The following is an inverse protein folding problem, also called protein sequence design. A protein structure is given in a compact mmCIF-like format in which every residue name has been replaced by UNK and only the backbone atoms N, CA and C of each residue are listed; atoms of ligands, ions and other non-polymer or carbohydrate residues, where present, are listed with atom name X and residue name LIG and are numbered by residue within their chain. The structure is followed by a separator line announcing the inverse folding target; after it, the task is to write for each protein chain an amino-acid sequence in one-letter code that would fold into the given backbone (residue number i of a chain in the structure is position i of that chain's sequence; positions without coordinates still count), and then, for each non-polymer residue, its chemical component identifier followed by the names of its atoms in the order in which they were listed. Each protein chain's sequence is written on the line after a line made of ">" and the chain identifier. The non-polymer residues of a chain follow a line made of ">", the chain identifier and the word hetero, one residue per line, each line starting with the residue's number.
data_IF_076253252965
#
_entry.id   IF_076253252965
#
_cell.length_a   1.000
_cell.length_b   1.000
_cell.length_c   1.000
_cell.angle_alpha   90.00
_cell.angle_beta   90.00
_cell.angle_gamma   90.00
#
_symmetry.space_group_name_H-M   'P 1'
#
loop_
_entity.id
_entity.type
_entity.pdbx_description
1 polymer ?
#
# COMPACT_ATOMS: atom_id res chain seq x y z
N UNK A 1 -10.00 -5.34 0.12
CA UNK A 1 -8.81 -5.10 1.12
C UNK A 1 -7.64 -4.22 0.77
N UNK A 2 -7.09 -4.82 -0.45
CA UNK A 2 -5.71 -3.66 -0.99
C UNK A 2 -5.85 -2.46 -1.42
N UNK A 3 -6.66 -2.55 -2.20
CA UNK A 3 -7.22 -1.02 -2.70
C UNK A 3 -7.74 0.01 -1.88
N UNK A 4 -8.29 -0.95 -0.49
CA UNK A 4 -9.07 0.43 0.17
C UNK A 4 -7.67 0.66 1.11
N UNK A 5 -6.85 -0.40 1.59
CA UNK A 5 -5.34 0.13 2.22
C UNK A 5 -4.49 0.88 1.71
N UNK A 6 -4.42 0.81 0.21
CA UNK A 6 -3.51 1.61 -0.55
C UNK A 6 -4.06 2.84 -0.80
N UNK A 7 -5.54 3.04 -0.75
CA UNK A 7 -6.50 4.51 -0.98
C UNK A 7 -6.47 4.91 0.16
N UNK A 8 -6.59 4.40 1.18
CA UNK A 8 -6.31 5.41 2.82
C UNK A 8 -4.63 5.75 2.98
N UNK A 9 -3.71 4.76 2.32
CA UNK A 9 -2.14 5.10 2.55
C UNK A 9 -1.97 6.74 1.58
N UNK A 10 -2.43 6.62 0.43
CA UNK A 10 -2.62 8.00 -0.45
C UNK A 10 -3.34 8.99 0.56
N UNK A 11 -4.58 9.01 0.72
CA UNK A 11 -4.94 9.96 1.12
C UNK A 11 -4.21 10.39 2.75
N UNK A 12 -3.59 9.82 3.14
CA UNK A 12 -2.77 10.20 4.56
C UNK A 12 -1.87 11.09 4.13
N UNK A 13 -1.07 10.34 3.04
CA UNK A 13 -0.35 11.76 2.49
C UNK A 13 -0.26 12.84 2.23
N UNK A 14 -2.04 13.13 1.22
CA UNK A 14 -2.30 14.28 0.88
C UNK A 14 -2.77 15.35 2.21
N UNK A 15 -2.98 14.68 3.31
CA UNK A 15 -2.83 15.07 4.42
C UNK A 15 -2.57 15.99 4.77
N UNK A 16 -1.08 15.13 4.93
CA UNK A 16 0.20 15.56 5.59
C UNK A 16 0.86 17.13 4.46
N UNK A 17 0.23 17.35 3.45
CA UNK A 17 0.29 18.51 2.91
C UNK A 17 -0.55 19.75 3.35
N UNK A 18 -1.12 19.48 4.54
CA UNK A 18 -2.20 20.16 4.56
C UNK A 18 -3.47 21.12 4.00
N UNK A 19 -3.46 20.00 2.65
CA UNK A 19 -4.69 20.74 1.77
C UNK A 19 -5.98 20.17 2.46
N UNK A 20 -5.63 19.01 3.26
CA UNK A 20 -6.96 18.86 4.09
C UNK A 20 -6.81 19.27 5.76
N UNK A 21 -7.20 20.10 6.36
CA UNK A 21 -7.02 19.75 7.55
C UNK A 21 -7.19 18.55 8.54
N UNK A 22 -6.16 18.38 9.11
CA UNK A 22 -5.86 17.26 9.78
C UNK A 22 -6.91 16.74 10.98
N UNK A 23 -6.97 15.77 11.44
CA UNK A 23 -7.89 15.67 12.88
C UNK A 23 -9.86 16.24 12.51
N UNK A 24 -9.93 16.61 11.45
CA UNK A 24 -11.56 17.55 11.36
C UNK A 24 -11.92 16.11 11.31
N UNK A 25 -13.72 15.94 12.09
CA UNK A 25 -14.11 15.19 11.45
C UNK A 25 -14.62 14.88 10.03
N UNK A 26 -14.88 15.86 9.42
CA UNK A 26 -15.24 16.02 7.55
C UNK A 26 -14.23 15.36 6.93
N UNK A 27 -12.14 15.23 7.19
CA UNK A 27 -11.56 14.53 6.74
C UNK A 27 -11.61 13.55 6.81
N UNK A 28 -11.49 13.12 9.14
CA UNK A 28 -11.30 11.68 8.51
C UNK A 28 -12.79 10.69 8.40
N UNK A 29 -14.06 11.17 7.78
CA UNK A 29 -15.09 11.12 7.22
C UNK A 29 -14.84 10.55 5.97
N UNK A 30 -14.16 11.40 5.43
CA UNK A 30 -14.16 11.31 3.77
C UNK A 30 -12.95 9.99 3.64
N UNK A 31 -11.86 10.22 4.28
CA UNK A 31 -11.44 9.31 4.19
C UNK A 31 -11.75 7.88 4.68
N UNK A 32 -12.60 8.01 5.90
CA UNK A 32 -13.12 6.39 6.48
C UNK A 32 -14.11 6.10 4.95
N UNK A 33 -15.27 6.90 4.45
CA UNK A 33 -16.43 6.95 3.69
C UNK A 33 -15.68 6.29 2.02
N UNK A 34 -14.69 7.03 1.64
CA UNK A 34 -14.16 6.96 0.64
C UNK A 34 -13.66 5.59 0.39
N UNK A 35 -12.79 4.83 1.48
CA UNK A 35 -12.00 3.64 1.72
C UNK A 35 -13.14 2.80 1.47
N UNK A 36 -14.59 2.55 2.64
CA UNK A 36 -15.25 1.71 2.89
C UNK A 36 -16.16 1.29 1.19
N UNK A 37 -16.38 2.85 0.52
CA UNK A 37 -17.11 2.30 -0.66
C UNK A 37 -16.36 1.82 -1.69
N UNK A 38 -14.65 2.02 -1.79
CA UNK A 38 -13.83 1.21 -2.45
C UNK A 38 -13.92 -0.23 -1.44
N UNK A 39 -14.00 -0.78 -0.77
CA UNK A 39 -13.77 -1.88 0.01
C UNK A 39 -14.87 -2.46 -0.11
N UNK A 40 -16.39 -2.12 -0.35
CA UNK A 40 -17.61 -2.82 -0.73
C UNK A 40 -17.73 -2.79 -1.88
N UNK A 41 -17.83 -1.65 -2.97
CA UNK A 41 -17.44 -2.40 -4.14
C UNK A 41 -16.67 -3.48 -5.00
N UNK A 42 -15.36 -3.14 -4.67
CA UNK A 42 -14.62 -4.47 -4.51
C UNK A 42 -14.94 -5.59 -4.37
N UNK A 43 -15.87 -5.64 -3.04
CA UNK A 43 -16.53 -7.08 -2.50
C UNK A 43 -17.69 -7.42 -2.98
N UNK A 44 -18.34 -6.42 -3.73
CA UNK A 44 -19.02 -7.07 -4.67
C UNK A 44 -18.97 -7.82 -5.76
N UNK A 45 -18.04 -6.96 -6.87
CA UNK A 45 -17.62 -7.41 -7.61
C UNK A 45 -16.61 -8.85 -7.17
N UNK A 46 -16.06 -9.16 -6.04
CA UNK A 46 -15.15 -10.31 -5.95
C UNK A 46 -16.18 -11.43 -5.62
N UNK A 47 -17.15 -11.36 -4.95
CA UNK A 47 -18.30 -12.02 -4.19
C UNK A 47 -18.93 -12.42 -5.80
N UNK A 48 -19.47 -11.20 -6.72
CA UNK A 48 -19.89 -11.92 -7.63
C UNK A 48 -19.57 -12.73 -8.35
N UNK A 49 -18.13 -12.50 -8.84
CA UNK A 49 -17.26 -13.21 -9.84
C UNK A 49 -16.69 -14.70 -8.91
N UNK A 50 -17.00 -15.07 -7.87
CA UNK A 50 -16.73 -15.89 -7.21
C UNK A 50 -18.45 -16.99 -6.90
N UNK A 51 -19.10 -16.52 -6.55
CA UNK A 51 -20.56 -17.32 -6.36
C UNK A 51 -21.28 -17.25 -7.71
N UNK A 52 -21.20 -15.95 -8.80
CA UNK A 52 -22.00 -15.96 -9.85
C UNK A 52 -23.62 -15.79 -9.19
N UNK A 53 -23.80 -14.71 -8.43
CA UNK A 53 -24.81 -14.19 -8.05
C UNK A 53 -25.19 -13.69 -8.90
N UNK A 54 -25.19 -12.25 -9.87
CA UNK A 54 -25.66 -11.75 -10.84
C UNK A 54 -25.46 -12.32 -12.36
N UNK A 55 -24.18 -13.06 -12.68
CA UNK A 55 -24.14 -13.28 -13.77
C UNK A 55 -23.78 -12.64 -14.61
N UNK A 56 -23.34 -11.38 -14.12
CA UNK A 56 -22.61 -10.59 -15.20
C UNK A 56 -20.93 -10.60 -15.64
N UNK A 57 -20.07 -11.35 -14.30
CA UNK A 57 -19.02 -11.80 -14.83
C UNK A 57 -18.96 -13.13 -15.31
N UNK A 58 -19.79 -13.83 -15.96
CA UNK A 58 -19.92 -15.48 -16.51
C UNK A 58 -19.10 -15.42 -17.29
N UNK A 59 -18.47 -14.54 -17.85
CA UNK A 59 -17.11 -14.52 -19.26
C UNK A 59 -16.01 -14.94 -18.48
N UNK A 60 -15.75 -14.68 -17.29
CA UNK A 60 -14.77 -15.11 -16.48
C UNK A 60 -14.29 -16.19 -15.99
N UNK A 61 -15.38 -17.33 -15.98
CA UNK A 61 -15.30 -19.09 -16.17
C UNK A 61 -14.50 -19.63 -17.72
N UNK A 62 -14.82 -19.09 -18.62
CA UNK A 62 -14.54 -19.80 -20.32
C UNK A 62 -12.98 -19.21 -19.94
N UNK A 63 -12.04 -20.41 -20.28
CA UNK A 63 -10.84 -20.22 -20.69
C UNK A 63 -10.66 -19.10 -21.83
N UNK A 64 -9.59 -18.07 -21.48
CA UNK A 64 -8.45 -17.97 -20.34
C UNK A 64 -8.93 -17.64 -18.76
N UNK A 65 -10.24 -17.69 -18.84
CA UNK A 65 -10.01 -17.23 -17.12
C UNK A 65 -10.01 -15.56 -16.81
N UNK A 66 -10.44 -14.69 -17.81
CA UNK A 66 -10.06 -13.25 -17.45
C UNK A 66 -11.19 -12.70 -16.98
N UNK A 67 -10.50 -11.96 -15.63
CA UNK A 67 -11.35 -11.22 -14.88
C UNK A 67 -10.66 -9.66 -15.26
N UNK A 68 -10.79 -8.91 -16.18
CA UNK A 68 -10.50 -7.76 -16.19
C UNK A 68 -10.81 -7.10 -15.35
N UNK A 69 -11.69 -6.50 -14.81
CA UNK A 69 -12.59 -5.75 -13.25
C UNK A 69 -11.64 -6.02 -12.15
N UNK A 70 -11.53 -7.13 -11.99
CA UNK A 70 -10.34 -7.60 -10.70
C UNK A 70 -8.94 -7.67 -10.66
N UNK A 71 -8.28 -7.40 -11.89
CA UNK A 71 -7.02 -7.22 -12.56
C UNK A 71 -6.74 -5.94 -12.30
N UNK A 72 -7.74 -4.58 -13.03
CA UNK A 72 -8.08 -3.76 -12.22
C UNK A 72 -7.93 -3.19 -10.93
N UNK A 73 -8.63 -3.83 -10.18
CA UNK A 73 -9.61 -3.61 -8.87
C UNK A 73 -8.12 -3.90 -8.35
N UNK A 74 -7.63 -5.07 -8.11
CA UNK A 74 -6.71 -5.27 -7.35
C UNK A 74 -5.30 -5.00 -7.36
N UNK A 75 -4.75 -4.98 -8.87
CA UNK A 75 -3.49 -4.48 -9.65
C UNK A 75 -2.96 -3.08 -10.05
N UNK A 76 -3.97 -3.31 -10.55
CA UNK A 76 -3.74 -1.67 -10.96
C UNK A 76 -3.48 -0.16 -10.19
N UNK A 77 -5.06 -0.20 -9.72
CA UNK A 77 -5.33 0.93 -9.28
C UNK A 77 -4.53 1.07 -7.70
N UNK A 78 -4.84 -0.20 -7.14
CA UNK A 78 -3.44 -0.06 -6.50
C UNK A 78 -2.01 0.63 -6.76
N UNK A 79 -1.24 -0.15 -7.25
CA UNK A 79 0.14 0.22 -7.99
C UNK A 79 -0.03 1.78 -8.28
N UNK A 80 -1.07 2.41 -8.90
CA UNK A 80 -1.29 3.67 -9.25
C UNK A 80 -1.02 4.62 -7.72
N UNK A 81 -1.72 3.95 -7.05
CA UNK A 81 -1.98 4.59 -4.88
C UNK A 81 -0.81 4.59 -4.75
N UNK A 82 -0.04 3.39 -4.98
CA UNK A 82 1.40 3.44 -3.94
C UNK A 82 2.15 4.22 -4.92
N UNK A 83 2.17 4.26 -6.32
CA UNK A 83 3.03 5.30 -7.01
C UNK A 83 2.95 6.29 -6.43
N UNK A 84 1.45 7.11 -6.62
CA UNK A 84 1.28 8.39 -6.33
C UNK A 84 1.62 8.89 -5.15
N UNK A 85 1.63 8.05 -3.87
CA UNK A 85 1.99 8.25 -2.62
C UNK A 85 3.45 8.29 -2.34
N UNK A 86 4.39 7.75 -2.86
CA UNK A 86 5.72 7.41 -3.36
C UNK A 86 6.14 9.08 -3.61
N UNK A 87 5.44 9.54 -4.60
CA UNK A 87 5.88 11.08 -5.57
C UNK A 87 5.47 12.15 -4.49
N UNK A 88 4.16 11.95 -4.05
CA UNK A 88 3.83 13.23 -2.82
C UNK A 88 4.63 13.00 -1.59
N UNK A 89 5.15 11.61 -0.59
CA UNK A 89 5.93 11.75 0.29
C UNK A 89 7.36 12.17 -0.15
N UNK A 90 8.03 11.85 -1.74
CA UNK A 90 9.39 12.02 -2.18
C UNK A 90 9.30 13.69 -2.65
N UNK A 91 8.37 14.39 -2.59
CA UNK A 91 8.38 15.62 -3.10
C UNK A 91 8.00 16.42 -1.90
N UNK A 92 7.00 15.60 -0.34
CA UNK A 92 7.54 16.45 0.85
C UNK A 92 8.78 16.90 1.53
N UNK A 93 9.48 15.19 1.43
CA UNK A 93 10.83 15.23 2.28
C UNK A 93 11.73 15.97 1.22
N UNK A 94 11.88 16.22 -0.30
CA UNK A 94 12.62 16.85 -0.54
C UNK A 94 12.32 18.50 -0.95
N UNK A 95 11.31 18.73 -0.80
CA UNK A 95 11.05 20.51 -0.79
C UNK A 95 10.21 21.03 0.35
N UNK A 96 9.71 20.15 1.17
CA UNK A 96 9.33 20.76 1.94
C UNK A 96 10.85 21.08 3.55
N UNK A 97 10.50 19.43 3.54
CA UNK A 97 11.58 19.30 4.94
C UNK A 97 13.10 19.72 4.54
N UNK A 98 13.66 19.48 3.12
CA UNK A 98 14.78 19.40 2.96
C UNK A 98 15.97 18.47 3.80
N UNK A 99 15.76 17.27 4.13
CA UNK A 99 16.02 16.21 4.44
C UNK A 99 16.23 14.78 3.90
N UNK A 100 17.42 14.59 3.35
CA UNK A 100 17.35 13.47 2.89
C UNK A 100 17.42 11.72 3.15
N UNK A 101 17.46 12.26 4.39
CA UNK A 101 17.35 10.44 5.59
C UNK A 101 16.11 9.85 5.49
N UNK A 102 15.27 10.55 5.54
CA UNK A 102 14.07 10.03 5.03
C UNK A 102 13.59 9.08 3.48
N UNK A 103 14.18 10.04 2.96
CA UNK A 103 14.47 9.36 1.87
C UNK A 103 14.98 7.52 0.72
N UNK A 104 15.98 7.49 1.79
CA UNK A 104 16.46 6.30 1.94
C UNK A 104 15.07 5.16 2.48
N UNK A 105 14.50 5.71 3.72
CA UNK A 105 13.17 4.02 4.26
C UNK A 105 12.11 4.19 3.37
N UNK A 106 11.78 5.45 2.89
CA UNK A 106 10.92 5.39 1.53
C UNK A 106 11.12 4.84 0.57
N UNK A 107 12.38 4.83 -0.01
CA UNK A 107 12.73 4.10 -1.28
C UNK A 107 13.21 2.54 -0.78
N UNK A 108 13.83 2.64 0.27
CA UNK A 108 13.81 0.82 0.75
C UNK A 108 12.63 0.49 0.91
N UNK A 109 11.24 0.90 0.96
CA UNK A 109 9.76 0.22 0.86
C UNK A 109 9.61 -0.21 -0.36
N UNK A 110 10.06 1.06 -1.03
CA UNK A 110 9.26 0.51 -2.06
C UNK A 110 10.66 -0.29 -3.51
N UNK A 111 11.08 -0.53 -3.01
CA UNK A 111 12.45 -1.71 -3.68
C UNK A 111 11.60 -2.95 -3.00
N UNK A 112 11.86 -2.91 -1.46
CA UNK A 112 11.13 -4.18 -0.90
C UNK A 112 9.93 -4.90 -1.15
N UNK A 113 8.68 -3.50 -1.19
CA UNK A 113 7.76 -3.96 -2.06
C UNK A 113 7.79 -4.57 -3.55
N UNK A 114 8.56 -4.10 -4.29
CA UNK A 114 8.58 -4.64 -5.83
C UNK A 114 10.02 -5.95 -5.93
N UNK A 115 10.76 -6.26 -4.89
CA UNK A 115 11.13 -7.39 -4.73
C UNK A 115 10.08 -8.29 -4.34
N UNK A 116 9.28 -8.65 -3.61
CA UNK A 116 7.97 -9.33 -3.08
C UNK A 116 6.72 -9.62 -4.49
N UNK A 117 6.89 -8.53 -5.49
CA UNK A 117 5.79 -8.50 -6.27
C UNK A 117 7.05 -9.75 -7.41
N UNK A 118 8.18 -9.19 -7.59
CA UNK A 118 9.42 -10.11 -8.48
C UNK A 118 8.99 -11.40 -8.12
N UNK A 119 9.03 -11.56 -6.58
CA UNK A 119 8.77 -13.34 -5.75
C UNK A 119 7.46 -13.96 -6.38
N UNK A 120 6.44 -13.05 -6.25
CA UNK A 120 5.08 -13.92 -6.45
C UNK A 120 4.88 -14.23 -7.90
N UNK A 121 5.25 -13.57 -8.66
CA UNK A 121 4.71 -12.96 -10.30
C UNK A 121 6.12 -13.71 -11.27
N UNK A 122 7.69 -13.67 -10.60
CA UNK A 122 8.49 -13.72 -11.73
C UNK A 122 9.36 -15.25 -11.01
N UNK A 123 9.04 -15.51 -9.74
CA UNK A 123 10.09 -16.15 -9.00
C UNK A 123 9.49 -17.76 -8.91
N UNK A 124 7.81 -17.14 -8.42
CA UNK A 124 7.12 -18.56 -8.28
C UNK A 124 7.30 -19.70 -8.35
N UNK A 125 7.50 -19.73 -10.23
CA UNK A 125 7.42 -21.36 -10.71
C UNK A 125 8.43 -22.00 -10.57
N UNK A 126 9.27 -21.36 -10.28
CA UNK A 126 11.47 -21.84 -10.51
C UNK A 126 11.42 -22.53 -8.57
N UNK A 127 10.41 -21.49 -7.33
CA UNK A 127 11.02 -21.83 -5.79
C UNK A 127 10.00 -23.15 -6.07
N UNK A 128 8.32 -23.09 -6.42
CA UNK A 128 7.47 -24.05 -6.82
C UNK A 128 8.33 -25.96 -7.41
N UNK A 129 8.75 -25.84 -8.33
CA UNK A 129 9.05 -26.34 -8.72
C UNK A 129 10.46 -27.02 -7.81
N UNK A 130 10.91 -25.91 -7.23
CA UNK A 130 12.28 -26.47 -6.69
C UNK A 130 12.24 -27.14 -5.10
N UNK A 131 11.22 -27.10 -4.40
CA UNK A 131 10.82 -27.48 -3.20
C UNK A 131 9.10 -28.40 -3.52
N UNK A 132 9.29 -29.27 -4.64
CA UNK A 132 8.16 -30.38 -5.13
C UNK A 132 6.58 -29.96 -4.63
N UNK A 133 6.55 -28.36 -4.76
CA UNK A 133 5.12 -27.31 -4.74
C UNK A 133 4.81 -27.40 -3.21
N UNK A 134 5.78 -27.88 -2.39
CA UNK A 134 5.69 -27.24 -0.68
C UNK A 134 5.88 -25.95 -0.39
N UNK A 135 6.88 -24.57 -0.89
CA UNK A 135 6.45 -23.35 -0.95
C UNK A 135 6.45 -22.94 -2.87
N UNK A 136 5.23 -21.94 -2.64
CA UNK A 136 5.27 -21.10 -3.44
C UNK A 136 5.96 -19.24 -3.21
N UNK A 137 5.95 -18.20 -4.35
CA UNK A 137 6.27 -17.16 -3.99
C UNK A 137 5.97 -16.29 -3.08
N UNK A 138 4.92 -16.93 -2.94
CA UNK A 138 3.18 -15.83 -1.86
C UNK A 138 4.23 -16.29 -0.59
N UNK A 139 5.03 -16.77 -0.19
CA UNK A 139 5.82 -16.86 1.31
C UNK A 139 6.60 -15.89 1.29
N UNK A 140 7.69 -15.82 0.13
CA UNK A 140 8.52 -14.72 -0.07
C UNK A 140 7.48 -12.94 -0.10
N UNK A 141 6.67 -13.08 -1.36
CA UNK A 141 6.10 -11.76 -1.29
C UNK A 141 5.57 -11.30 -0.13
N UNK A 142 4.85 -12.02 0.98
CA UNK A 142 3.76 -11.58 2.28
C UNK A 142 5.27 -11.26 3.13
N UNK A 143 6.28 -11.88 3.55
CA UNK A 143 7.20 -11.63 4.06
C UNK A 143 7.96 -9.97 3.45
N UNK A 144 7.96 -9.73 1.99
CA UNK A 144 8.92 -9.05 1.50
C UNK A 144 7.73 -7.73 1.78
N UNK A 145 6.19 -7.66 1.73
CA UNK A 145 5.49 -6.89 1.68
C UNK A 145 5.51 -6.00 3.44
N UNK A 146 5.62 -7.56 4.22
CA UNK A 146 5.79 -7.16 5.65
C UNK A 146 6.94 -6.17 6.30
N UNK A 147 8.47 -6.18 5.80
CA UNK A 147 9.38 -5.44 5.43
C UNK A 147 9.36 -4.09 5.00
N UNK A 148 8.52 -3.75 3.60
CA UNK A 148 7.95 -2.68 3.56
C UNK A 148 7.18 -1.92 4.10
N UNK A 149 6.28 -2.66 4.70
CA UNK A 149 5.17 -2.22 5.48
C UNK A 149 5.96 -1.40 6.84
N UNK A 150 6.45 -2.15 7.57
CA UNK A 150 7.45 -1.73 8.17
C UNK A 150 8.54 -0.29 7.68
N UNK A 151 9.04 -0.47 6.83
CA UNK A 151 9.80 0.43 6.14
C UNK A 151 9.13 1.89 5.64
N UNK A 152 7.58 1.97 5.21
CA UNK A 152 7.13 3.22 5.70
C UNK A 152 6.95 3.44 6.71
N UNK A 153 6.53 2.35 7.91
CA UNK A 153 6.15 3.09 9.56
C UNK A 153 7.62 3.94 10.08
N UNK A 154 8.61 3.43 9.77
CA UNK A 154 10.01 3.98 10.08
C UNK A 154 10.63 5.23 9.29
N UNK A 155 9.84 5.52 7.60
CA UNK A 155 9.84 6.60 7.57
C UNK A 155 8.96 7.71 8.04
N UNK A 156 7.44 7.12 8.25
CA UNK A 156 6.59 7.94 8.94
C UNK A 156 7.52 8.14 10.40
N UNK A 157 7.82 7.56 11.36
CA UNK A 157 8.75 8.20 12.30
C UNK A 157 9.44 8.78 12.45
N UNK A 158 10.42 8.72 10.89
CA UNK A 158 11.61 10.09 11.23
C UNK A 158 10.93 11.19 10.73
N UNK A 159 9.69 11.01 10.09
CA UNK A 159 9.40 12.45 9.67
C UNK A 159 8.61 13.23 10.70
N UNK A 160 8.42 12.60 12.01
CA UNK A 160 7.42 13.13 12.98
C UNK A 160 7.74 13.29 14.41
N UNK A 161 9.17 12.52 14.77
CA UNK A 161 9.93 12.34 15.59
C UNK A 161 10.68 13.54 15.79
N UNK A 162 11.63 14.21 14.76
CA UNK A 162 12.46 15.32 14.54
C UNK A 162 12.08 16.19 15.09
N UNK A 163 11.05 16.41 15.28
CA UNK A 163 10.10 17.87 16.37
C UNK A 163 9.58 17.74 17.90
N UNK A 164 10.11 16.50 18.69
CA UNK A 164 10.13 16.66 19.74
C UNK A 164 11.82 17.21 20.24
N UNK A 165 11.63 18.48 21.00
CA UNK A 165 12.65 18.59 21.88
C UNK A 165 12.64 17.64 23.15
N UNK A 166 13.85 16.47 22.66
CA UNK A 166 14.07 15.42 24.04
C UNK A 166 14.66 16.57 24.77
N UNK A 167 13.75 16.59 26.24
CA UNK A 167 14.69 17.46 26.83
C UNK A 167 16.10 17.30 27.43
N UNK A 168 16.59 18.48 27.27
CA UNK A 168 17.92 18.63 27.48
C UNK A 168 18.14 18.21 29.07
N UNK A 169 18.80 16.71 29.25
CA UNK A 169 19.35 16.27 30.55
C UNK A 169 19.24 17.27 31.88
N UNK A 170 17.96 17.72 32.37
CA UNK A 170 18.37 18.61 33.32
C UNK A 170 19.69 18.60 34.24
N UNK A 171 20.34 19.82 34.11
CA UNK A 171 21.64 20.27 34.82
C UNK A 171 20.56 21.37 35.81
N UNK A 172 20.27 20.81 36.73
CA UNK A 172 19.85 21.47 37.90
C UNK A 172 21.06 21.34 39.18
N UNK A 173 21.93 22.62 39.07
CA UNK A 173 22.90 22.70 40.51
C UNK A 173 22.27 22.09 41.69
#
# INVERSE_FOLDING_TARGET
>A
MIIATTWILLMNAIVGYQLLDDGTPLSIGLIVISAAILLIGTGYITLDTGFNWTGEFQSSYQSPNRNIALYVLYQLVPLIFLVAFYVLEAILVLRVLVEVRPMIYLTGAAVLFALGQIFNYLISPYICNGTAGKIDGALFETLFTLLSVLMIWVFWSSITEDDWPTAVQGNYP
#
